data_IF_685497625463
#
_entry.id   IF_685497625463
#
_cell.length_a   1.000
_cell.length_b   1.000
_cell.length_c   1.000
_cell.angle_alpha   90.00
_cell.angle_beta   90.00
_cell.angle_gamma   90.00
#
_symmetry.space_group_name_H-M   'P 1'
#
loop_
_entity.id
_entity.type
_entity.pdbx_description
1 polymer ?
2 polymer ?
3 branched ?
4 non-polymer ?
5 non-polymer ?
6 water ?
#
# COMPACT_ATOMS: atom_id res chain seq x y z
N UNK A 1 13.89 10.68 5.22
CA UNK A 1 13.29 9.42 5.62
C UNK A 1 11.79 9.49 5.33
N UNK A 2 11.16 8.35 5.04
CA UNK A 2 9.76 8.33 4.65
C UNK A 2 8.99 7.41 5.59
N UNK A 3 7.85 7.91 6.07
CA UNK A 3 6.98 7.17 6.96
C UNK A 3 5.56 7.19 6.43
N UNK A 4 4.86 6.07 6.59
CA UNK A 4 3.47 6.05 6.22
C UNK A 4 2.70 7.03 7.09
N UNK A 5 1.45 7.26 6.71
CA UNK A 5 0.53 7.96 7.58
C UNK A 5 0.19 7.07 8.78
N UNK A 6 -0.34 7.72 9.81
CA UNK A 6 -0.77 7.02 11.00
C UNK A 6 -2.09 6.32 10.75
N UNK A 7 -2.10 4.99 10.91
CA UNK A 7 -3.30 4.18 10.71
C UNK A 7 -3.81 3.74 12.07
N UNK A 8 -5.00 4.22 12.44
CA UNK A 8 -5.61 3.83 13.71
C UNK A 8 -6.24 5.03 14.39
N UNK A 9 -6.50 4.86 15.69
CA UNK A 9 -7.27 5.80 16.45
C UNK A 9 -6.43 6.55 17.47
N UNK A 10 -7.05 7.49 18.17
CA UNK A 10 -6.29 8.39 19.05
C UNK A 10 -6.03 7.84 20.44
N UNK A 11 -6.48 6.63 20.73
CA UNK A 11 -6.42 6.10 22.07
C UNK A 11 -5.02 5.64 22.47
N UNK A 12 -4.92 5.14 23.70
CA UNK A 12 -3.71 4.60 24.23
C UNK A 12 -2.61 5.64 24.35
N UNK A 13 -1.37 5.15 24.34
CA UNK A 13 -0.16 5.94 24.51
C UNK A 13 0.80 5.77 23.34
N UNK A 14 1.46 6.85 22.98
CA UNK A 14 2.39 6.83 21.85
C UNK A 14 3.60 5.95 22.15
N UNK A 15 4.06 5.22 21.15
CA UNK A 15 5.37 4.57 21.17
C UNK A 15 6.11 4.86 19.87
N UNK A 16 7.43 4.66 19.91
CA UNK A 16 8.28 4.93 18.77
C UNK A 16 9.52 4.10 18.90
N UNK A 17 9.86 3.36 17.85
CA UNK A 17 10.98 2.43 17.91
C UNK A 17 12.25 2.99 17.29
N UNK A 18 12.31 4.29 17.01
CA UNK A 18 13.46 4.84 16.31
C UNK A 18 14.75 4.51 17.06
N UNK A 19 14.78 4.76 18.37
CA UNK A 19 16.02 4.53 19.13
C UNK A 19 16.39 3.06 19.11
N UNK A 20 15.45 2.18 19.47
CA UNK A 20 15.78 0.74 19.54
C UNK A 20 16.23 0.25 18.19
N UNK A 21 15.68 0.83 17.13
CA UNK A 21 15.97 0.31 15.81
C UNK A 21 17.42 0.51 15.42
N UNK A 22 18.16 1.32 16.17
CA UNK A 22 19.59 1.44 15.93
C UNK A 22 20.33 0.15 16.21
N UNK A 23 19.68 -0.86 16.80
CA UNK A 23 20.32 -2.15 17.07
C UNK A 23 20.35 -3.07 15.86
N UNK A 24 19.69 -2.72 14.76
CA UNK A 24 19.82 -3.49 13.54
C UNK A 24 18.55 -3.53 12.70
N UNK A 25 18.67 -4.19 11.55
CA UNK A 25 17.53 -4.47 10.72
C UNK A 25 16.57 -5.42 11.43
N UNK A 26 15.29 -5.33 11.07
CA UNK A 26 14.29 -6.16 11.70
C UNK A 26 14.55 -7.62 11.37
N UNK A 27 14.61 -8.46 12.41
CA UNK A 27 14.91 -9.88 12.27
C UNK A 27 13.74 -10.78 12.61
N UNK A 28 12.73 -10.30 13.32
CA UNK A 28 11.56 -11.11 13.56
C UNK A 28 10.41 -10.21 13.98
N UNK A 29 9.21 -10.71 13.73
CA UNK A 29 7.94 -10.06 14.06
C UNK A 29 7.29 -10.92 15.13
N UNK A 30 7.02 -10.34 16.30
CA UNK A 30 6.19 -11.00 17.29
C UNK A 30 4.87 -10.26 17.44
N UNK A 31 3.80 -11.04 17.49
CA UNK A 31 2.47 -10.50 17.61
C UNK A 31 1.63 -11.44 18.47
N UNK A 32 0.49 -10.93 18.91
CA UNK A 32 -0.52 -11.69 19.63
C UNK A 32 -1.82 -11.55 18.86
N UNK A 33 -2.44 -12.67 18.52
CA UNK A 33 -3.43 -12.72 17.44
C UNK A 33 -4.66 -13.50 17.84
N UNK A 34 -5.82 -12.82 17.80
CA UNK A 34 -7.14 -13.42 17.96
C UNK A 34 -7.98 -13.04 16.74
N UNK A 35 -9.26 -12.68 16.95
CA UNK A 35 -10.01 -11.99 15.91
C UNK A 35 -9.33 -10.68 15.53
N UNK A 36 -8.49 -10.14 16.43
CA UNK A 36 -7.73 -8.92 16.18
C UNK A 36 -6.30 -9.13 16.65
N UNK A 37 -5.41 -8.23 16.21
CA UNK A 37 -4.05 -8.19 16.72
C UNK A 37 -4.02 -7.37 18.00
N UNK A 38 -3.58 -7.97 19.12
CA UNK A 38 -3.62 -7.26 20.39
C UNK A 38 -2.26 -6.75 20.85
N UNK A 39 -1.13 -7.23 20.32
CA UNK A 39 0.12 -6.49 20.47
C UNK A 39 1.05 -6.80 19.32
N UNK A 40 2.10 -5.98 19.21
CA UNK A 40 3.17 -6.18 18.25
C UNK A 40 4.48 -5.86 18.94
N UNK A 41 5.53 -6.60 18.57
CA UNK A 41 6.83 -6.47 19.22
C UNK A 41 7.90 -6.91 18.21
N UNK A 42 8.59 -5.95 17.59
CA UNK A 42 9.60 -6.29 16.61
C UNK A 42 10.94 -6.40 17.29
N UNK A 43 11.85 -7.13 16.62
CA UNK A 43 13.22 -7.34 17.09
C UNK A 43 14.17 -6.68 16.09
N UNK A 44 14.98 -5.77 16.59
CA UNK A 44 15.87 -4.95 15.79
C UNK A 44 17.27 -5.49 16.01
N UNK A 45 17.78 -6.21 15.03
CA UNK A 45 18.99 -6.97 15.29
C UNK A 45 18.68 -8.06 16.30
N UNK A 46 19.28 -7.95 17.49
CA UNK A 46 19.08 -8.91 18.56
C UNK A 46 18.18 -8.38 19.67
N UNK A 47 17.63 -7.17 19.51
CA UNK A 47 17.06 -6.39 20.61
C UNK A 47 15.58 -6.15 20.34
N UNK A 48 14.72 -6.60 21.26
CA UNK A 48 13.28 -6.39 21.14
C UNK A 48 12.87 -5.03 21.67
N UNK A 49 11.82 -4.47 21.08
CA UNK A 49 11.11 -3.37 21.71
C UNK A 49 10.32 -3.88 22.90
N UNK A 50 9.76 -2.95 23.67
CA UNK A 50 8.72 -3.33 24.61
C UNK A 50 7.52 -3.87 23.85
N UNK A 51 6.63 -4.52 24.59
CA UNK A 51 5.42 -5.11 24.02
C UNK A 51 4.43 -3.99 23.77
N UNK A 52 4.12 -3.72 22.50
CA UNK A 52 3.21 -2.60 22.22
C UNK A 52 1.80 -3.18 22.05
N UNK A 53 1.10 -3.26 23.18
CA UNK A 53 -0.26 -3.74 23.21
C UNK A 53 -0.44 -4.69 24.38
N UNK A 54 -1.65 -5.23 24.54
CA UNK A 54 -2.04 -6.07 25.69
C UNK A 54 -1.36 -5.63 26.98
N UNK A 55 -1.65 -4.39 27.40
CA UNK A 55 -0.94 -3.75 28.51
C UNK A 55 -1.03 -4.53 29.82
N UNK A 56 -2.13 -5.25 30.03
CA UNK A 56 -2.30 -5.96 31.29
C UNK A 56 -3.30 -7.08 31.08
N UNK A 57 -3.17 -8.09 31.95
CA UNK A 57 -3.98 -9.28 31.76
C UNK A 57 -5.46 -9.00 31.94
N UNK A 58 -5.81 -7.93 32.67
CA UNK A 58 -7.19 -7.52 32.88
C UNK A 58 -7.82 -6.89 31.65
N UNK A 59 -7.06 -6.72 30.57
CA UNK A 59 -7.64 -6.28 29.33
C UNK A 59 -8.68 -7.27 28.81
N UNK A 60 -8.68 -8.51 29.33
CA UNK A 60 -9.65 -9.52 28.91
C UNK A 60 -11.05 -9.13 29.33
N UNK A 61 -11.18 -8.19 30.24
CA UNK A 61 -12.49 -7.67 30.56
C UNK A 61 -13.05 -6.77 29.46
N UNK A 62 -12.31 -6.55 28.36
CA UNK A 62 -12.77 -5.73 27.25
C UNK A 62 -12.62 -6.43 25.90
N UNK A 63 -11.52 -7.14 25.65
CA UNK A 63 -11.30 -7.78 24.37
C UNK A 63 -10.62 -9.13 24.57
N UNK A 64 -10.75 -10.00 23.57
CA UNK A 64 -10.01 -11.25 23.63
C UNK A 64 -8.50 -11.01 23.56
N UNK A 65 -7.75 -12.04 23.96
CA UNK A 65 -6.31 -11.95 24.11
C UNK A 65 -5.57 -12.45 22.88
N UNK A 66 -5.63 -13.75 22.62
CA UNK A 66 -5.01 -14.35 21.45
C UNK A 66 -3.77 -15.13 21.81
N UNK A 67 -3.17 -15.72 20.78
CA UNK A 67 -1.98 -16.53 20.97
C UNK A 67 -0.78 -15.81 20.37
N UNK A 68 0.38 -16.08 20.94
CA UNK A 68 1.64 -15.51 20.46
C UNK A 68 2.01 -16.10 19.11
N UNK A 69 2.40 -15.26 18.16
CA UNK A 69 2.93 -15.71 16.87
C UNK A 69 4.27 -15.03 16.63
N UNK A 70 5.26 -15.80 16.17
CA UNK A 70 6.57 -15.27 15.82
C UNK A 70 6.86 -15.64 14.38
N UNK A 71 7.32 -14.65 13.62
CA UNK A 71 7.80 -14.84 12.25
C UNK A 71 9.27 -14.47 12.23
N UNK A 72 10.13 -15.46 12.05
CA UNK A 72 11.56 -15.18 11.94
C UNK A 72 11.87 -14.85 10.49
N UNK A 73 12.54 -13.73 10.27
CA UNK A 73 12.97 -13.35 8.93
C UNK A 73 14.35 -13.91 8.68
N UNK A 74 14.58 -14.35 7.45
CA UNK A 74 15.91 -14.81 7.09
C UNK A 74 16.84 -13.61 6.83
N UNK A 75 18.14 -13.85 6.87
CA UNK A 75 19.06 -12.76 6.64
C UNK A 75 18.82 -12.14 5.25
N UNK A 76 18.68 -10.83 5.22
CA UNK A 76 18.39 -10.15 3.98
C UNK A 76 16.93 -10.13 3.60
N UNK A 77 16.06 -10.70 4.44
CA UNK A 77 14.62 -10.61 4.22
C UNK A 77 14.12 -9.35 4.91
N UNK A 78 13.29 -8.59 4.21
CA UNK A 78 12.77 -7.33 4.75
C UNK A 78 11.28 -7.21 4.46
N UNK A 79 10.62 -6.49 5.35
CA UNK A 79 9.17 -6.32 5.30
C UNK A 79 8.86 -5.24 4.29
N UNK A 80 8.10 -5.59 3.25
CA UNK A 80 7.86 -4.67 2.17
C UNK A 80 6.47 -4.08 2.13
N UNK A 81 5.49 -4.68 2.80
CA UNK A 81 4.17 -4.09 2.84
C UNK A 81 3.38 -4.67 4.00
N UNK A 82 2.28 -4.01 4.32
CA UNK A 82 1.39 -4.44 5.38
C UNK A 82 -0.02 -4.12 4.95
N UNK A 83 -0.87 -5.14 4.90
CA UNK A 83 -2.32 -4.90 4.79
C UNK A 83 -2.87 -4.70 6.21
N UNK A 84 -3.36 -3.50 6.48
CA UNK A 84 -3.84 -3.13 7.79
C UNK A 84 -5.32 -2.85 7.68
N UNK A 85 -6.13 -3.51 8.50
CA UNK A 85 -7.51 -3.09 8.67
C UNK A 85 -7.59 -2.35 10.00
N UNK A 86 -8.35 -1.28 10.03
CA UNK A 86 -8.31 -0.43 11.21
C UNK A 86 -9.54 0.46 11.27
N UNK A 87 -9.81 0.92 12.48
CA UNK A 87 -10.78 1.95 12.74
C UNK A 87 -10.31 2.73 13.95
N UNK A 88 -11.01 2.55 15.06
CA UNK A 88 -10.59 3.10 16.34
C UNK A 88 -9.25 2.51 16.77
N UNK A 89 -9.03 1.25 16.41
CA UNK A 89 -7.81 0.51 16.68
C UNK A 89 -7.37 -0.18 15.42
N UNK A 90 -6.12 -0.65 15.43
CA UNK A 90 -5.73 -1.65 14.45
C UNK A 90 -6.51 -2.92 14.71
N UNK A 91 -7.05 -3.51 13.66
CA UNK A 91 -7.84 -4.72 13.74
C UNK A 91 -7.02 -5.92 13.32
N UNK A 92 -6.49 -5.90 12.09
CA UNK A 92 -5.66 -6.99 11.62
C UNK A 92 -4.50 -6.45 10.81
N UNK A 93 -3.46 -7.28 10.75
CA UNK A 93 -2.19 -6.95 10.11
C UNK A 93 -1.74 -8.15 9.32
N UNK A 94 -1.51 -7.98 8.02
CA UNK A 94 -0.88 -8.98 7.20
C UNK A 94 0.43 -8.42 6.66
N UNK A 95 1.55 -8.90 7.17
CA UNK A 95 2.84 -8.47 6.67
C UNK A 95 3.23 -9.24 5.43
N UNK A 96 3.92 -8.58 4.50
CA UNK A 96 4.59 -9.26 3.40
C UNK A 96 6.04 -8.83 3.38
N UNK A 97 6.92 -9.75 3.04
CA UNK A 97 8.34 -9.48 2.87
C UNK A 97 8.69 -9.57 1.38
N UNK A 98 9.95 -9.27 1.07
CA UNK A 98 10.44 -9.37 -0.30
C UNK A 98 10.36 -10.80 -0.81
N UNK A 99 10.20 -11.78 0.09
CA UNK A 99 10.16 -13.19 -0.27
C UNK A 99 8.80 -13.86 -0.10
N UNK A 100 7.93 -13.35 0.77
CA UNK A 100 6.70 -14.10 1.03
C UNK A 100 5.62 -13.24 1.68
N UNK A 101 4.37 -13.57 1.34
CA UNK A 101 3.25 -13.09 2.12
C UNK A 101 3.09 -13.96 3.36
N UNK A 102 2.97 -13.31 4.54
CA UNK A 102 2.91 -13.98 5.82
C UNK A 102 1.47 -14.10 6.29
N UNK A 103 1.22 -14.96 7.28
CA UNK A 103 -0.16 -15.13 7.76
C UNK A 103 -0.66 -13.85 8.41
N UNK A 104 -1.94 -13.58 8.21
CA UNK A 104 -2.56 -12.41 8.80
C UNK A 104 -2.71 -12.57 10.30
N UNK A 105 -2.46 -11.51 11.04
CA UNK A 105 -2.68 -11.50 12.49
C UNK A 105 -4.01 -10.79 12.69
N UNK A 106 -5.01 -11.54 13.14
CA UNK A 106 -6.36 -11.03 13.30
C UNK A 106 -7.27 -11.65 12.27
N UNK A 107 -8.09 -12.62 12.67
CA UNK A 107 -8.93 -13.31 11.69
C UNK A 107 -10.05 -12.43 11.16
N UNK A 108 -10.47 -11.42 11.91
CA UNK A 108 -11.44 -10.44 11.43
C UNK A 108 -10.72 -9.31 10.71
N UNK A 109 -11.13 -9.06 9.48
CA UNK A 109 -10.55 -8.06 8.59
C UNK A 109 -11.66 -7.22 7.98
N UNK A 110 -12.61 -6.85 8.83
CA UNK A 110 -13.86 -6.25 8.38
C UNK A 110 -13.86 -4.73 8.43
N UNK A 111 -12.86 -4.11 9.04
CA UNK A 111 -12.82 -2.66 9.02
C UNK A 111 -12.02 -2.17 7.82
N UNK A 112 -12.04 -0.84 7.63
CA UNK A 112 -11.36 -0.22 6.49
C UNK A 112 -9.97 -0.78 6.33
N UNK A 113 -9.67 -1.19 5.09
CA UNK A 113 -8.43 -1.88 4.78
C UNK A 113 -7.61 -0.99 3.88
N UNK A 114 -6.30 -1.17 4.00
CA UNK A 114 -5.32 -0.31 3.36
C UNK A 114 -4.07 -1.15 3.16
N UNK A 115 -3.47 -1.10 1.96
CA UNK A 115 -2.22 -1.82 1.68
C UNK A 115 -1.08 -0.81 1.63
N UNK A 116 -0.20 -0.87 2.63
CA UNK A 116 0.87 0.10 2.79
C UNK A 116 2.12 -0.48 2.15
N UNK A 117 2.60 0.19 1.12
CA UNK A 117 3.90 -0.14 0.57
C UNK A 117 4.95 0.50 1.45
N UNK A 118 6.01 -0.24 1.69
CA UNK A 118 7.08 0.20 2.59
C UNK A 118 8.38 0.28 1.78
N UNK A 119 8.66 1.40 1.12
CA UNK A 119 9.77 1.45 0.15
C UNK A 119 11.15 1.17 0.77
N UNK A 120 11.86 0.24 0.17
CA UNK A 120 13.15 -0.16 0.67
C UNK A 120 13.08 -1.10 1.83
N UNK A 121 11.89 -1.43 2.30
CA UNK A 121 11.81 -2.30 3.46
C UNK A 121 11.56 -1.52 4.74
N UNK A 122 10.88 -2.17 5.68
CA UNK A 122 10.55 -1.52 6.95
C UNK A 122 11.80 -1.34 7.79
N UNK A 123 11.98 -0.13 8.32
CA UNK A 123 13.07 0.16 9.26
C UNK A 123 12.60 0.06 10.71
N UNK A 124 11.47 0.64 11.03
CA UNK A 124 10.91 0.50 12.38
C UNK A 124 9.46 0.94 12.36
N UNK A 125 8.76 0.70 13.47
CA UNK A 125 7.39 1.14 13.58
C UNK A 125 7.25 2.15 14.73
N UNK A 126 6.24 2.99 14.60
CA UNK A 126 5.76 3.83 15.70
C UNK A 126 4.24 3.69 15.74
N UNK A 127 3.63 4.28 16.76
CA UNK A 127 2.17 4.26 16.85
C UNK A 127 1.72 4.49 18.27
N UNK A 128 0.59 3.86 18.62
CA UNK A 128 0.00 4.01 19.94
C UNK A 128 -0.53 2.67 20.40
N UNK A 129 -0.56 2.49 21.73
CA UNK A 129 -0.90 1.19 22.29
C UNK A 129 -1.54 1.34 23.66
N UNK A 130 -2.28 0.30 24.03
CA UNK A 130 -2.80 0.13 25.38
C UNK A 130 -3.19 -1.32 25.57
N UNK A 131 -4.48 -1.60 25.79
CA UNK A 131 -4.90 -3.00 25.77
C UNK A 131 -4.71 -3.59 24.38
N UNK A 132 -4.76 -2.75 23.36
CA UNK A 132 -4.67 -3.15 21.95
C UNK A 132 -3.69 -2.23 21.22
N UNK A 133 -3.59 -2.44 19.92
CA UNK A 133 -2.76 -1.59 19.07
C UNK A 133 -3.68 -0.49 18.59
N UNK A 134 -3.53 0.71 19.17
CA UNK A 134 -4.41 1.80 18.77
C UNK A 134 -4.06 2.31 17.39
N UNK A 135 -2.80 2.29 17.01
CA UNK A 135 -2.48 2.67 15.67
C UNK A 135 -1.03 2.37 15.35
N UNK A 136 -0.74 2.37 14.06
CA UNK A 136 0.61 2.09 13.59
C UNK A 136 1.02 3.09 12.52
N UNK A 137 2.32 3.39 12.52
CA UNK A 137 2.97 4.09 11.43
C UNK A 137 4.22 3.30 11.04
N UNK A 138 4.43 3.15 9.73
CA UNK A 138 5.51 2.34 9.21
C UNK A 138 6.60 3.25 8.68
N UNK A 139 7.80 3.14 9.24
CA UNK A 139 8.93 3.97 8.87
C UNK A 139 9.81 3.19 7.93
N UNK A 140 9.88 3.61 6.67
CA UNK A 140 10.58 2.85 5.66
C UNK A 140 12.04 3.27 5.54
N UNK A 141 12.85 2.38 4.96
CA UNK A 141 14.22 2.73 4.69
C UNK A 141 14.34 3.85 3.68
N UNK A 142 13.38 4.00 2.77
CA UNK A 142 13.40 5.17 1.90
C UNK A 142 12.35 6.14 2.36
N UNK B 1 12.38 -2.05 -6.78
CA UNK B 1 11.65 -1.35 -5.76
C UNK B 1 10.42 -2.11 -5.36
N UNK B 2 9.91 -1.79 -4.19
CA UNK B 2 8.75 -2.46 -3.65
C UNK B 2 7.57 -2.17 -4.55
N UNK B 3 6.76 -3.19 -4.78
CA UNK B 3 5.61 -3.10 -5.65
C UNK B 3 4.39 -3.72 -4.97
N UNK B 4 3.23 -3.14 -5.27
CA UNK B 4 1.94 -3.69 -4.86
C UNK B 4 1.73 -5.05 -5.51
N UNK B 5 0.62 -5.68 -5.16
CA UNK B 5 0.17 -6.82 -5.92
C UNK B 5 -0.46 -6.37 -7.23
N UNK B 6 -0.60 -7.30 -8.17
CA UNK B 6 -1.23 -6.99 -9.44
C UNK B 6 -2.74 -7.00 -9.26
N UNK B 7 -3.37 -5.91 -9.70
CA UNK B 7 -4.80 -5.68 -9.45
C UNK B 7 -5.50 -5.73 -10.79
N UNK B 8 -6.27 -6.81 -11.02
CA UNK B 8 -6.94 -7.00 -12.30
C UNK B 8 -6.81 -8.41 -12.88
N UNK B 9 -6.85 -8.55 -14.20
CA UNK B 9 -6.97 -9.85 -14.82
C UNK B 9 -5.89 -10.25 -15.80
N UNK B 10 -6.03 -11.48 -16.35
CA UNK B 10 -4.99 -12.04 -17.22
C UNK B 10 -5.02 -11.54 -18.65
N UNK B 11 -6.05 -10.80 -19.03
CA UNK B 11 -6.20 -10.33 -20.40
C UNK B 11 -5.14 -9.32 -20.80
N UNK B 12 -5.20 -8.92 -22.08
CA UNK B 12 -4.36 -7.87 -22.64
C UNK B 12 -2.88 -8.29 -22.75
N UNK B 13 -2.03 -7.29 -22.97
CA UNK B 13 -0.59 -7.50 -23.03
C UNK B 13 0.07 -6.81 -21.84
N UNK B 14 1.20 -7.37 -21.40
CA UNK B 14 1.95 -6.78 -20.31
C UNK B 14 2.62 -5.48 -20.71
N UNK B 15 2.68 -4.55 -19.77
CA UNK B 15 3.51 -3.35 -19.87
C UNK B 15 4.18 -3.12 -18.52
N UNK B 16 5.28 -2.39 -18.55
CA UNK B 16 6.05 -2.12 -17.35
C UNK B 16 6.87 -0.86 -17.62
N UNK B 17 6.54 0.22 -16.93
CA UNK B 17 7.18 1.50 -17.15
C UNK B 17 8.53 1.61 -16.45
N UNK B 18 9.14 0.50 -16.02
CA UNK B 18 10.35 0.59 -15.21
C UNK B 18 11.45 1.35 -15.94
N UNK B 19 11.73 1.00 -17.19
CA UNK B 19 12.80 1.65 -17.93
C UNK B 19 12.43 3.09 -18.26
N UNK B 20 11.18 3.29 -18.68
CA UNK B 20 10.72 4.63 -18.98
C UNK B 20 10.87 5.57 -17.77
N UNK B 21 10.75 5.03 -16.58
CA UNK B 21 10.78 5.86 -15.39
C UNK B 21 12.16 6.44 -15.12
N UNK B 22 13.20 5.98 -15.82
CA UNK B 22 14.52 6.58 -15.70
C UNK B 22 14.53 8.01 -16.22
N UNK B 23 13.54 8.39 -17.02
CA UNK B 23 13.44 9.74 -17.55
C UNK B 23 13.03 10.76 -16.49
N UNK B 24 12.56 10.31 -15.32
CA UNK B 24 12.29 11.21 -14.22
C UNK B 24 11.05 10.87 -13.38
N UNK B 25 10.81 11.75 -12.41
CA UNK B 25 9.60 11.68 -11.58
C UNK B 25 8.37 11.68 -12.46
N UNK B 26 7.28 11.08 -11.95
CA UNK B 26 6.00 11.23 -12.63
C UNK B 26 5.61 12.71 -12.59
N UNK B 27 5.38 13.30 -13.76
CA UNK B 27 5.04 14.72 -13.84
C UNK B 27 3.64 14.97 -14.33
N UNK B 28 2.91 13.93 -14.70
CA UNK B 28 1.66 14.10 -15.42
C UNK B 28 0.98 12.76 -15.44
N UNK B 29 -0.34 12.80 -15.28
CA UNK B 29 -1.20 11.63 -15.33
C UNK B 29 -2.17 11.86 -16.47
N UNK B 30 -2.14 11.01 -17.49
CA UNK B 30 -3.14 11.07 -18.54
C UNK B 30 -3.95 9.78 -18.53
N UNK B 31 -5.29 9.90 -18.56
CA UNK B 31 -6.15 8.72 -18.60
C UNK B 31 -7.33 9.05 -19.52
N UNK B 32 -8.06 8.01 -19.91
CA UNK B 32 -9.31 8.15 -20.64
C UNK B 32 -10.38 7.52 -19.77
N UNK B 33 -11.44 8.28 -19.48
CA UNK B 33 -12.38 7.94 -18.44
C UNK B 33 -13.83 8.06 -18.91
N UNK B 34 -14.60 6.99 -18.66
CA UNK B 34 -16.03 6.95 -18.91
C UNK B 34 -16.61 6.25 -17.68
N UNK B 35 -17.52 5.29 -17.83
CA UNK B 35 -17.91 4.52 -16.65
C UNK B 35 -16.77 3.64 -16.13
N UNK B 36 -15.76 3.36 -16.97
CA UNK B 36 -14.55 2.69 -16.53
C UNK B 36 -13.38 3.49 -17.05
N UNK B 37 -12.19 3.19 -16.51
CA UNK B 37 -10.96 3.76 -17.03
C UNK B 37 -10.50 2.91 -18.21
N UNK B 38 -10.31 3.54 -19.37
CA UNK B 38 -9.98 2.78 -20.57
C UNK B 38 -8.53 2.91 -21.02
N UNK B 39 -7.79 3.93 -20.58
CA UNK B 39 -6.34 3.84 -20.70
C UNK B 39 -5.68 4.71 -19.65
N UNK B 40 -4.39 4.47 -19.44
CA UNK B 40 -3.56 5.27 -18.57
C UNK B 40 -2.25 5.52 -19.31
N UNK B 41 -1.67 6.71 -19.13
CA UNK B 41 -0.40 7.11 -19.76
C UNK B 41 0.24 8.15 -18.83
N UNK B 42 1.25 7.73 -18.07
CA UNK B 42 1.97 8.62 -17.17
C UNK B 42 3.14 9.27 -17.90
N UNK B 43 3.53 10.45 -17.46
CA UNK B 43 4.71 11.13 -18.00
C UNK B 43 5.83 11.05 -16.98
N UNK B 44 7.00 10.57 -17.42
CA UNK B 44 8.17 10.49 -16.57
C UNK B 44 9.16 11.57 -17.03
N UNK B 45 9.38 12.57 -16.18
CA UNK B 45 10.07 13.75 -16.65
C UNK B 45 9.23 14.39 -17.75
N UNK B 46 9.80 14.48 -18.96
CA UNK B 46 9.12 15.03 -20.12
C UNK B 46 8.68 13.95 -21.10
N UNK B 47 8.78 12.67 -20.73
CA UNK B 47 8.57 11.56 -21.66
C UNK B 47 7.33 10.77 -21.24
N UNK B 48 6.31 10.77 -22.10
CA UNK B 48 5.13 9.91 -21.93
C UNK B 48 5.49 8.45 -22.15
N UNK B 49 4.82 7.58 -21.39
CA UNK B 49 4.76 6.16 -21.74
C UNK B 49 3.93 6.01 -23.01
N UNK B 50 3.87 4.78 -23.50
CA UNK B 50 2.87 4.48 -24.51
C UNK B 50 1.49 4.54 -23.87
N UNK B 51 0.47 4.59 -24.71
CA UNK B 51 -0.90 4.62 -24.25
C UNK B 51 -1.32 3.21 -23.83
N UNK B 52 -1.41 3.00 -22.51
CA UNK B 52 -1.73 1.68 -21.99
C UNK B 52 -3.23 1.52 -21.90
N UNK B 53 -3.81 1.15 -23.05
CA UNK B 53 -5.23 0.92 -23.16
C UNK B 53 -5.78 1.49 -24.45
N UNK B 54 -7.10 1.34 -24.61
CA UNK B 54 -7.83 1.74 -25.80
C UNK B 54 -7.03 1.47 -27.08
N UNK B 55 -6.74 0.19 -27.26
CA UNK B 55 -5.77 -0.23 -28.26
C UNK B 55 -6.09 0.34 -29.64
N UNK B 56 -7.37 0.34 -30.01
CA UNK B 56 -7.76 0.84 -31.31
C UNK B 56 -9.20 1.30 -31.21
N UNK B 57 -9.58 2.16 -32.17
CA UNK B 57 -10.90 2.78 -32.14
C UNK B 57 -12.04 1.78 -32.26
N UNK B 58 -11.79 0.58 -32.79
CA UNK B 58 -12.85 -0.43 -32.80
C UNK B 58 -13.14 -1.03 -31.41
N UNK B 59 -12.39 -0.60 -30.39
CA UNK B 59 -12.65 -1.08 -29.04
C UNK B 59 -14.02 -0.64 -28.55
N UNK B 60 -14.63 0.34 -29.24
CA UNK B 60 -15.94 0.86 -28.86
C UNK B 60 -17.02 -0.23 -28.93
N UNK B 61 -16.68 -1.39 -29.50
CA UNK B 61 -17.61 -2.51 -29.52
C UNK B 61 -17.85 -3.08 -28.12
N UNK B 62 -16.92 -2.89 -27.19
CA UNK B 62 -16.92 -3.64 -25.93
C UNK B 62 -17.02 -2.78 -24.69
N UNK B 63 -16.85 -1.47 -24.81
CA UNK B 63 -17.05 -0.50 -23.73
C UNK B 63 -17.16 0.85 -24.40
N UNK B 64 -17.61 1.84 -23.63
CA UNK B 64 -17.48 3.19 -24.14
C UNK B 64 -16.01 3.62 -24.08
N UNK B 65 -15.73 4.74 -24.75
CA UNK B 65 -14.36 5.30 -24.87
C UNK B 65 -14.02 6.23 -23.71
N UNK B 66 -14.70 7.37 -23.62
CA UNK B 66 -14.51 8.29 -22.50
C UNK B 66 -13.72 9.52 -22.91
N UNK B 67 -13.57 10.43 -21.98
CA UNK B 67 -12.87 11.67 -22.22
C UNK B 67 -11.45 11.60 -21.70
N UNK B 68 -10.56 12.29 -22.39
CA UNK B 68 -9.16 12.35 -22.03
C UNK B 68 -9.00 13.33 -20.88
N UNK B 69 -8.50 12.83 -19.76
CA UNK B 69 -8.28 13.56 -18.53
C UNK B 69 -6.77 13.73 -18.38
N UNK B 70 -6.31 14.95 -18.05
CA UNK B 70 -4.89 15.19 -17.83
C UNK B 70 -4.71 15.88 -16.50
N UNK B 71 -3.88 15.31 -15.65
CA UNK B 71 -3.53 15.92 -14.36
C UNK B 71 -2.03 16.15 -14.37
N UNK B 72 -1.65 17.41 -14.47
CA UNK B 72 -0.25 17.81 -14.41
C UNK B 72 0.16 17.92 -12.96
N UNK B 73 1.31 17.34 -12.62
CA UNK B 73 1.85 17.42 -11.28
C UNK B 73 2.94 18.49 -11.23
N UNK B 74 2.98 19.21 -10.13
CA UNK B 74 4.03 20.18 -9.91
C UNK B 74 5.29 19.46 -9.40
N UNK B 75 6.40 20.19 -9.43
CA UNK B 75 7.63 19.61 -8.95
C UNK B 75 7.50 19.38 -7.45
N UNK B 76 7.99 18.24 -7.00
CA UNK B 76 7.82 17.83 -5.62
C UNK B 76 6.47 17.25 -5.31
N UNK B 77 5.59 17.13 -6.29
CA UNK B 77 4.30 16.47 -6.09
C UNK B 77 4.44 15.03 -6.51
N UNK B 78 4.00 14.10 -5.66
CA UNK B 78 3.97 12.69 -6.06
C UNK B 78 2.71 12.01 -5.53
N UNK B 79 2.38 10.92 -6.22
CA UNK B 79 1.20 10.10 -5.95
C UNK B 79 1.44 9.27 -4.69
N UNK B 80 0.63 9.50 -3.66
CA UNK B 80 0.77 8.77 -2.39
C UNK B 80 -0.34 7.75 -2.12
N UNK B 81 -1.37 7.68 -2.94
CA UNK B 81 -2.48 6.78 -2.69
C UNK B 81 -3.12 6.46 -4.03
N UNK B 82 -3.52 5.21 -4.20
CA UNK B 82 -4.34 4.82 -5.33
C UNK B 82 -5.49 3.94 -4.82
N UNK B 83 -6.73 4.36 -5.10
CA UNK B 83 -7.89 3.52 -4.84
C UNK B 83 -8.35 2.92 -6.17
N UNK B 84 -8.29 1.60 -6.28
CA UNK B 84 -8.65 0.89 -7.49
C UNK B 84 -9.84 -0.01 -7.19
N UNK B 85 -10.89 0.10 -8.02
CA UNK B 85 -11.91 -0.94 -8.05
C UNK B 85 -11.58 -1.84 -9.23
N UNK B 86 -11.67 -3.16 -9.02
CA UNK B 86 -11.25 -4.04 -10.10
C UNK B 86 -11.95 -5.38 -10.02
N UNK B 87 -11.90 -6.09 -11.13
CA UNK B 87 -12.19 -7.51 -11.16
C UNK B 87 -11.38 -8.21 -12.23
N UNK B 88 -12.05 -8.55 -13.33
CA UNK B 88 -11.35 -9.06 -14.50
C UNK B 88 -10.54 -7.96 -15.16
N UNK B 89 -10.97 -6.70 -15.02
CA UNK B 89 -10.23 -5.54 -15.49
C UNK B 89 -10.19 -4.50 -14.37
N UNK B 90 -9.32 -3.51 -14.54
CA UNK B 90 -9.47 -2.30 -13.74
C UNK B 90 -10.75 -1.59 -14.14
N UNK B 91 -11.55 -1.24 -13.14
CA UNK B 91 -12.78 -0.51 -13.36
C UNK B 91 -12.58 0.98 -13.18
N UNK B 92 -12.13 1.41 -12.00
CA UNK B 92 -11.91 2.82 -11.72
C UNK B 92 -10.60 3.00 -10.95
N UNK B 93 -10.00 4.18 -11.14
CA UNK B 93 -8.74 4.56 -10.52
C UNK B 93 -8.91 5.96 -9.91
N UNK B 94 -8.67 6.06 -8.61
CA UNK B 94 -8.65 7.34 -7.92
C UNK B 94 -7.25 7.54 -7.32
N UNK B 95 -6.52 8.54 -7.85
CA UNK B 95 -5.21 8.91 -7.34
C UNK B 95 -5.29 10.07 -6.35
N UNK B 96 -4.42 10.05 -5.34
CA UNK B 96 -4.14 11.20 -4.49
C UNK B 96 -2.65 11.48 -4.51
N UNK B 97 -2.28 12.76 -4.47
CA UNK B 97 -0.89 13.16 -4.32
C UNK B 97 -0.68 13.73 -2.93
N UNK B 98 0.55 14.12 -2.68
CA UNK B 98 0.88 14.83 -1.46
C UNK B 98 0.39 16.26 -1.46
N UNK B 99 -0.22 16.71 -2.55
CA UNK B 99 -0.79 18.04 -2.64
C UNK B 99 -2.27 18.05 -2.96
N UNK B 100 -2.77 17.04 -3.68
CA UNK B 100 -4.08 17.11 -4.32
C UNK B 100 -4.83 15.78 -4.20
N UNK B 101 -6.16 15.85 -4.32
CA UNK B 101 -7.00 14.66 -4.42
C UNK B 101 -7.64 14.65 -5.79
N UNK B 102 -7.14 13.78 -6.67
CA UNK B 102 -7.62 13.81 -8.04
C UNK B 102 -8.95 13.07 -8.19
N UNK B 103 -9.75 13.47 -9.18
CA UNK B 103 -11.05 12.81 -9.40
C UNK B 103 -10.86 11.37 -9.88
N UNK B 104 -11.84 10.54 -9.56
CA UNK B 104 -11.84 9.17 -10.02
C UNK B 104 -12.00 9.11 -11.53
N UNK B 105 -11.19 8.28 -12.15
CA UNK B 105 -11.30 7.92 -13.56
C UNK B 105 -12.11 6.65 -13.62
N UNK B 106 -13.34 6.76 -14.11
CA UNK B 106 -14.27 5.65 -14.10
C UNK B 106 -15.42 5.91 -13.15
N UNK B 107 -16.59 6.28 -13.66
CA UNK B 107 -17.66 6.70 -12.76
C UNK B 107 -18.21 5.55 -11.93
N UNK B 108 -18.18 4.33 -12.47
CA UNK B 108 -18.61 3.17 -11.73
C UNK B 108 -17.52 2.72 -10.77
N UNK B 109 -17.90 2.48 -9.53
CA UNK B 109 -17.00 2.00 -8.50
C UNK B 109 -17.65 0.89 -7.71
N UNK B 110 -18.33 -0.01 -8.42
CA UNK B 110 -19.08 -1.12 -7.83
C UNK B 110 -18.23 -2.37 -7.60
N UNK B 111 -17.16 -2.54 -8.36
CA UNK B 111 -16.30 -3.69 -8.16
C UNK B 111 -15.52 -3.55 -6.84
N UNK B 112 -14.95 -4.67 -6.41
CA UNK B 112 -14.23 -4.69 -5.14
C UNK B 112 -13.09 -3.67 -5.16
N UNK B 113 -12.92 -2.98 -4.04
CA UNK B 113 -12.02 -1.84 -3.89
C UNK B 113 -10.78 -2.23 -3.11
N UNK B 114 -9.64 -1.67 -3.51
CA UNK B 114 -8.39 -1.72 -2.75
C UNK B 114 -7.80 -0.32 -2.70
N UNK B 115 -7.29 0.05 -1.52
CA UNK B 115 -6.55 1.29 -1.30
C UNK B 115 -5.08 0.97 -1.10
N UNK B 116 -4.22 1.49 -1.97
CA UNK B 116 -2.78 1.24 -1.91
C UNK B 116 -2.10 2.54 -1.53
N UNK B 117 -1.40 2.54 -0.39
CA UNK B 117 -0.68 3.70 0.11
C UNK B 117 0.77 3.58 -0.31
N UNK B 118 1.35 4.67 -0.82
CA UNK B 118 2.71 4.67 -1.34
C UNK B 118 3.46 5.82 -0.69
N UNK B 119 3.85 5.66 0.57
CA UNK B 119 4.65 6.69 1.23
C UNK B 119 5.85 7.04 0.36
N UNK B 120 6.14 8.33 0.26
CA UNK B 120 7.27 8.79 -0.53
C UNK B 120 6.96 8.97 -1.99
N UNK B 121 5.92 8.33 -2.48
CA UNK B 121 5.45 8.64 -3.83
C UNK B 121 5.66 7.48 -4.78
N UNK B 122 4.68 7.29 -5.66
CA UNK B 122 4.77 6.32 -6.74
C UNK B 122 5.95 6.63 -7.64
N UNK B 123 6.68 5.59 -8.03
CA UNK B 123 7.76 5.73 -8.98
C UNK B 123 7.30 5.42 -10.40
N UNK B 124 6.58 4.30 -10.60
CA UNK B 124 6.06 3.95 -11.93
C UNK B 124 4.95 2.89 -11.78
N UNK B 125 4.31 2.57 -12.91
CA UNK B 125 3.28 1.54 -12.97
C UNK B 125 3.70 0.45 -13.94
N UNK B 126 3.15 -0.74 -13.71
CA UNK B 126 3.14 -1.81 -14.68
C UNK B 126 1.75 -2.39 -14.68
N UNK B 127 1.49 -3.32 -15.59
CA UNK B 127 0.22 -4.00 -15.57
C UNK B 127 0.00 -4.64 -16.90
N UNK B 128 -1.23 -4.54 -17.40
CA UNK B 128 -1.66 -5.25 -18.59
C UNK B 128 -2.74 -4.42 -19.25
N UNK B 129 -2.71 -4.39 -20.57
CA UNK B 129 -3.58 -3.47 -21.29
C UNK B 129 -4.03 -4.09 -22.61
N UNK B 130 -5.18 -3.62 -23.07
CA UNK B 130 -5.66 -3.94 -24.38
C UNK B 130 -6.64 -2.87 -24.80
N UNK B 131 -7.92 -3.25 -25.01
CA UNK B 131 -8.91 -2.22 -25.27
C UNK B 131 -9.13 -1.37 -24.04
N UNK B 132 -8.88 -1.93 -22.86
CA UNK B 132 -8.91 -1.13 -21.65
C UNK B 132 -7.71 -1.52 -20.79
N UNK B 133 -7.82 -1.28 -19.49
CA UNK B 133 -6.75 -1.57 -18.54
C UNK B 133 -7.10 -2.90 -17.88
N UNK B 134 -6.40 -3.98 -18.28
CA UNK B 134 -6.67 -5.28 -17.68
C UNK B 134 -6.19 -5.35 -16.23
N UNK B 135 -5.13 -4.62 -15.89
CA UNK B 135 -4.59 -4.69 -14.56
C UNK B 135 -3.49 -3.67 -14.37
N UNK B 136 -3.23 -3.37 -13.10
CA UNK B 136 -2.26 -2.37 -12.70
C UNK B 136 -1.47 -2.87 -11.50
N UNK B 137 -0.22 -2.48 -11.49
CA UNK B 137 0.64 -2.67 -10.34
C UNK B 137 1.37 -1.37 -10.04
N UNK B 138 1.50 -1.04 -8.76
CA UNK B 138 2.15 0.20 -8.34
C UNK B 138 3.54 -0.09 -7.77
N UNK B 139 4.55 0.68 -8.25
CA UNK B 139 5.93 0.50 -7.81
C UNK B 139 6.40 1.74 -7.07
N UNK B 140 6.88 1.53 -5.86
CA UNK B 140 7.35 2.59 -5.00
C UNK B 140 8.77 2.98 -5.42
N UNK B 141 9.36 3.94 -4.69
CA UNK B 141 10.61 4.50 -5.14
C UNK B 141 11.81 3.68 -4.68
N UNK B 142 11.61 2.77 -3.73
CA UNK B 142 12.63 1.83 -3.28
C UNK B 142 11.97 0.48 -3.05
X LIG C 1 -9.00 -7.02 -25.96
X LIG C 1 -7.84 -7.98 -25.73
X LIG C 1 -8.02 -8.69 -24.41
X LIG C 1 -8.19 -7.68 -23.29
X LIG C 1 -9.27 -6.67 -23.62
X LIG C 1 -9.31 -5.58 -22.57
X LIG C 1 -7.85 -8.95 -26.77
X LIG C 1 -6.92 -9.54 -24.12
X LIG C 1 -8.56 -8.36 -22.11
X LIG C 1 -9.06 -6.07 -24.89
X LIG C 1 -8.10 -4.83 -22.59
X LIG C 2 -11.30 -6.83 -26.78
X LIG C 2 -12.50 -7.70 -27.08
X LIG C 2 -12.17 -8.68 -28.19
X LIG C 2 -11.65 -7.95 -29.42
X LIG C 2 -10.58 -6.95 -29.07
X LIG C 2 -10.36 -6.06 -30.29
X LIG C 2 -10.21 -7.60 -26.28
X LIG C 2 -12.88 -8.38 -25.90
X LIG C 2 -13.31 -9.41 -28.60
X LIG C 2 -11.16 -8.92 -30.35
X LIG C 2 -10.95 -6.13 -27.97
X LIG C 2 -11.49 -5.20 -30.47
X LIG D 1 -7.23 0.89 26.91
X LIG D 1 -6.67 2.31 27.00
X LIG D 1 -7.13 3.14 25.81
X LIG D 1 -6.82 2.40 24.51
X LIG D 1 -7.16 0.93 24.55
X LIG D 1 -6.56 0.22 23.34
X LIG D 1 -7.05 2.98 28.22
X LIG D 1 -6.45 4.38 25.83
X LIG D 1 -7.53 3.02 23.45
X LIG D 1 -6.67 0.31 25.74
X LIG D 1 -5.14 0.21 23.44
X LIG E 1 -8.65 0.87 26.83
X LIG F 1 -0.34 11.74 23.61
X LIG F 1 -0.46 10.66 24.60
X LIG F 1 -1.53 11.79 22.75
X LIG F 1 -0.20 13.01 24.31
X LIG F 1 0.83 11.49 22.77
X LIG G 1 1.61 23.89 -6.51
X LIG G 1 1.36 22.52 -6.99
X LIG G 1 2.40 23.84 -5.29
X LIG G 1 0.32 24.55 -6.28
X LIG G 1 2.36 24.64 -7.54
X LIG H 1 0.69 4.70 -28.79
X LIG H 1 1.27 4.73 -27.45
X LIG H 1 -0.36 3.69 -28.88
X LIG H 1 1.70 4.46 -29.81
X LIG H 1 0.07 6.02 -28.97
#
# INVERSE_FOLDING_TARGET
EIASEYLGGPGGDAFDDKAVAQNGDITRIEMQCTDVATYIKLRYGKVDSRQWGWGNENCIQWSKKGEKVVHELSSGEYITSAIVTYGKYVQSITFKTNKRTLPRCGTSATEKSVTVLIPGGLKYISGRWGCRIDGLRFHAKC
QVASEYLGGPGGDAFDDKALAQNGDITRIEMQCTDVATYIKLRYGKVDSRQWGWANENCIQWSKKGVKVVHELSSGEYITSAIVTYGKYVQSITFKTNKRTLPRCGTSATEKSVTVLIPGGLKYISGRWGCRIDGLRFHAKC
GLC C1 C2 C3 C4 C5 C6 O2 O3 O4 O5 O6
GLC C1 C2 C3 C4 C5 C6 O1 O2 O3 O4 O5 O6
GLC C1 C2 C3 C4 C5 C6 O2 O3 O4 O5 O6
GLC O5
SO4 S O1 O2 O3 O4
SO4 S O1 O2 O3 O4
SO4 S O1 O2 O3 O4
#
